data_IF_358672553258
#
_entry.id   IF_358672553258
#
_cell.length_a   1.000
_cell.length_b   1.000
_cell.length_c   1.000
_cell.angle_alpha   90.00
_cell.angle_beta   90.00
_cell.angle_gamma   90.00
#
_symmetry.space_group_name_H-M   'P 1'
#
loop_
_entity.id
_entity.type
_entity.pdbx_description
1 polymer ?
#
# COMPACT_ATOMS: atom_id res chain seq x y z
N UNK A 1 -18.96 21.69 -11.81
CA UNK A 1 -17.74 21.43 -11.87
C UNK A 1 -17.23 20.84 -13.36
N UNK A 2 -15.76 21.83 -13.98
CA UNK A 2 -15.10 21.74 -15.29
C UNK A 2 -14.10 20.87 -15.23
N UNK A 3 -13.96 20.08 -16.37
CA UNK A 3 -12.87 19.33 -16.72
C UNK A 3 -11.37 20.19 -17.00
N UNK A 4 -10.72 19.59 -16.58
CA UNK A 4 -9.43 20.24 -16.91
C UNK A 4 -8.48 19.52 -17.99
N UNK A 5 -8.96 18.10 -18.08
CA UNK A 5 -8.18 17.61 -19.95
C UNK A 5 -7.11 17.05 -19.46
N UNK A 6 -6.53 16.63 -19.61
CA UNK A 6 -5.12 15.41 -19.92
C UNK A 6 -4.10 15.87 -20.78
N UNK A 7 -2.70 16.38 -20.75
CA UNK A 7 -2.06 16.35 -21.67
C UNK A 7 -0.95 15.67 -21.55
N UNK A 8 -1.07 14.14 -22.91
CA UNK A 8 0.24 13.74 -22.61
C UNK A 8 1.60 13.58 -22.61
N UNK A 9 2.54 13.30 -21.29
CA UNK A 9 3.95 13.51 -21.65
C UNK A 9 4.61 12.49 -22.27
N UNK A 10 5.35 12.95 -23.25
CA UNK A 10 5.95 11.77 -23.43
C UNK A 10 7.81 11.61 -22.34
N UNK A 11 7.49 10.07 -21.98
CA UNK A 11 8.47 10.17 -21.50
C UNK A 11 8.84 8.34 -21.36
N UNK A 12 9.53 7.49 -20.76
CA UNK A 12 9.83 6.31 -20.54
C UNK A 12 9.19 6.20 -19.09
N UNK A 13 8.41 4.64 -19.47
CA UNK A 13 7.60 4.77 -18.35
C UNK A 13 7.66 3.36 -17.81
N UNK A 14 7.56 2.74 -16.40
CA UNK A 14 8.22 1.69 -15.95
C UNK A 14 6.69 1.25 -14.81
N UNK A 15 6.35 0.39 -15.37
CA UNK A 15 5.30 -0.55 -14.59
C UNK A 15 6.13 -1.20 -13.03
N UNK A 16 4.86 -1.26 -12.52
CA UNK A 16 5.41 -2.40 -11.09
C UNK A 16 5.73 -1.51 -9.73
N UNK A 17 5.37 -2.28 -8.70
CA UNK A 17 6.11 -1.62 -7.36
C UNK A 17 7.55 -2.06 -6.83
N UNK A 18 8.36 -0.80 -6.24
CA UNK A 18 9.44 -1.16 -6.30
C UNK A 18 9.49 -1.25 -4.80
N UNK A 19 8.72 -0.68 -3.62
CA UNK A 19 8.51 -0.87 -2.49
C UNK A 19 7.53 -0.92 -1.69
N UNK A 20 7.15 -1.46 -0.75
CA UNK A 20 5.97 -1.41 0.06
C UNK A 20 6.12 -1.47 1.48
N UNK A 21 6.00 -0.49 2.13
CA UNK A 21 5.85 -0.34 3.43
C UNK A 21 4.32 -0.38 4.00
N UNK A 22 4.48 -1.23 4.94
CA UNK A 22 3.13 -1.82 5.89
C UNK A 22 3.27 -1.48 7.14
N UNK A 23 1.86 -0.80 7.89
CA UNK A 23 1.43 -0.39 9.24
C UNK A 23 0.33 -0.81 9.51
N UNK A 24 -0.27 -1.37 10.79
CA UNK A 24 -1.44 -1.51 11.59
C UNK A 24 -2.15 0.17 11.10
N UNK A 25 -3.20 -0.18 11.14
CA UNK A 25 -4.09 1.18 11.08
C UNK A 25 -3.95 2.19 12.43
N UNK A 26 -3.77 1.73 13.44
CA UNK A 26 -4.19 2.09 14.64
C UNK A 26 -2.76 2.47 15.21
N UNK A 27 -2.00 2.25 14.78
CA UNK A 27 -0.51 3.11 14.78
C UNK A 27 -0.32 4.23 14.06
N UNK A 28 -1.06 4.48 13.21
CA UNK A 28 -1.28 5.68 12.76
C UNK A 28 -2.20 7.12 12.99
N UNK A 29 -1.87 7.98 13.65
CA UNK A 29 -2.18 9.17 14.11
C UNK A 29 -3.10 9.73 13.36
N UNK A 30 -2.09 10.62 11.96
CA UNK A 30 -2.64 11.27 11.33
C UNK A 30 -2.10 11.45 10.09
N UNK A 31 -2.26 11.88 9.21
CA UNK A 31 -1.80 12.38 7.66
C UNK A 31 -1.95 13.43 7.74
N UNK A 32 -1.01 13.97 6.97
CA UNK A 32 -0.73 15.82 7.19
C UNK A 32 -1.20 15.98 5.51
N UNK A 33 -2.15 16.54 4.87
CA UNK A 33 -2.55 16.83 3.29
C UNK A 33 -1.82 18.31 3.27
N UNK A 34 -1.33 17.90 2.19
CA UNK A 34 -0.90 18.79 0.89
C UNK A 34 -2.65 19.79 -0.01
N UNK A 35 -2.97 20.33 0.69
CA UNK A 35 -4.35 20.64 0.45
C UNK A 35 -4.39 21.35 -1.25
N UNK A 36 -3.91 21.25 -2.25
CA UNK A 36 -4.14 21.81 -3.34
C UNK A 36 -3.49 20.49 -4.68
N UNK A 37 -3.41 19.27 -3.81
CA UNK A 37 -2.25 18.53 -4.89
C UNK A 37 -2.80 16.91 -4.73
N UNK A 38 -3.66 16.33 -3.47
CA UNK A 38 -4.14 15.05 -3.33
C UNK A 38 -3.05 14.40 -3.15
N UNK A 39 -2.24 14.86 -2.28
CA UNK A 39 -0.52 14.18 -1.18
C UNK A 39 -0.93 14.48 0.30
N UNK A 40 -0.10 13.76 0.48
CA UNK A 40 0.44 13.87 2.16
C UNK A 40 2.25 13.78 2.01
N UNK A 41 1.89 14.97 2.87
CA UNK A 41 3.47 15.15 3.57
C UNK A 41 3.98 14.72 4.10
N UNK A 42 3.16 14.14 5.33
CA UNK A 42 3.51 13.42 6.48
C UNK A 42 2.41 12.52 6.72
N UNK A 43 3.16 11.47 7.35
CA UNK A 43 2.89 10.18 8.12
C UNK A 43 2.80 10.26 9.64
N UNK A 44 1.94 10.36 10.84
CA UNK A 44 2.60 10.90 12.14
C UNK A 44 1.87 9.93 12.31
N UNK A 45 2.74 8.92 13.54
CA UNK A 45 2.74 7.47 13.79
C UNK A 45 2.87 7.60 15.90
N UNK A 46 1.62 6.72 16.42
CA UNK A 46 2.27 6.29 17.73
C UNK A 46 3.51 6.30 17.90
N UNK A 47 4.16 6.63 19.19
CA UNK A 47 5.59 6.66 19.67
C UNK A 47 6.20 5.12 19.50
N UNK A 48 7.26 4.75 19.27
CA UNK A 48 7.84 3.78 18.86
C UNK A 48 7.21 3.24 17.81
N UNK A 49 6.15 3.55 16.83
CA UNK A 49 5.61 2.59 15.74
C UNK A 49 6.79 3.05 14.45
N UNK A 50 6.86 1.73 13.47
CA UNK A 50 7.22 2.23 12.53
C UNK A 50 6.15 1.81 11.33
N UNK A 51 6.77 1.46 9.98
CA UNK A 51 6.58 0.82 9.19
C UNK A 51 7.46 -0.50 9.02
N UNK A 52 6.92 -1.14 8.09
CA UNK A 52 7.35 -2.77 8.29
C UNK A 52 7.62 -2.65 6.69
N UNK A 53 8.98 -2.76 5.99
CA UNK A 53 9.23 -2.91 4.59
C UNK A 53 9.17 -4.10 4.73
N UNK A 54 8.41 -4.17 3.18
CA UNK A 54 8.14 -5.71 2.40
C UNK A 54 9.23 -6.23 1.34
N UNK A 55 10.09 -6.87 1.45
CA UNK A 55 10.56 -6.86 -0.03
C UNK A 55 10.62 -8.23 -0.57
N UNK A 56 10.39 -8.23 -2.01
CA UNK A 56 9.73 -8.82 -3.01
C UNK A 56 11.10 -8.68 -3.89
N UNK A 57 10.83 -9.98 -5.18
CA UNK A 57 11.31 -10.19 -6.54
C UNK A 57 10.95 -9.32 -7.63
N UNK A 58 11.72 -8.46 -7.90
CA UNK A 58 11.51 -7.08 -8.94
C UNK A 58 10.33 -7.71 -10.40
N UNK A 59 9.85 -7.04 -10.53
CA UNK A 59 8.14 -7.41 -11.90
C UNK A 59 7.42 -8.58 -10.83
N UNK A 60 7.75 -8.77 -9.95
CA UNK A 60 6.55 -9.46 -8.13
C UNK A 60 5.39 -8.98 -7.76
N UNK A 61 5.08 -7.58 -8.03
CA UNK A 61 4.09 -6.70 -7.17
C UNK A 61 3.53 -5.64 -8.53
N UNK A 62 2.30 -5.80 -8.10
CA UNK A 62 1.43 -4.74 -8.69
C UNK A 62 0.52 -3.96 -7.64
N UNK A 63 0.27 -3.12 -7.83
CA UNK A 63 -0.64 -1.85 -7.49
C UNK A 63 -1.81 -1.40 -8.31
N UNK A 64 -3.04 -1.71 -8.11
CA UNK A 64 -4.19 -1.78 -8.95
C UNK A 64 -5.29 -0.87 -8.02
N UNK A 65 -6.02 0.01 -9.09
CA UNK A 65 -7.05 0.62 -8.66
C UNK A 65 -8.05 0.61 -9.40
N UNK A 66 -9.20 0.43 -8.98
CA UNK A 66 -10.50 0.10 -10.37
C UNK A 66 -11.57 0.70 -9.54
N UNK A 67 -12.19 1.91 -10.34
CA UNK A 67 -13.21 3.20 -9.73
C UNK A 67 -14.35 2.65 -10.98
N UNK A 68 -15.57 2.11 -9.78
CA UNK A 68 -16.81 1.62 -10.27
C UNK A 68 -17.76 3.11 -9.72
N UNK A 69 -18.59 3.08 -10.65
CA UNK A 69 -20.11 4.01 -10.52
C UNK A 69 -21.30 3.51 -10.94
N UNK A 70 -21.91 2.90 -9.96
CA UNK A 70 -23.16 2.25 -9.86
C UNK A 70 -24.50 3.01 -8.75
N UNK A 71 -25.31 3.19 -9.51
CA UNK A 71 -26.13 4.49 -9.23
C UNK A 71 -26.41 5.59 -8.18
N UNK A 72 -25.16 6.07 -8.93
CA UNK A 72 -24.52 7.84 -8.79
C UNK A 72 -23.66 7.38 -7.39
N UNK A 73 -23.75 5.98 -7.19
CA UNK A 73 -22.70 5.72 -6.12
C UNK A 73 -21.32 5.68 -6.90
N UNK A 74 -20.14 6.23 -6.26
CA UNK A 74 -18.46 6.38 -6.61
C UNK A 74 -17.59 5.03 -5.54
N UNK A 75 -17.19 3.89 -6.17
CA UNK A 75 -16.64 3.32 -5.37
C UNK A 75 -15.12 2.79 -5.95
N UNK A 76 -13.99 2.85 -5.23
CA UNK A 76 -12.65 2.44 -6.07
C UNK A 76 -12.08 1.74 -5.20
N UNK A 77 -12.22 0.49 -5.53
CA UNK A 77 -11.48 -0.85 -4.78
C UNK A 77 -9.71 -0.57 -5.22
N UNK A 78 -9.02 -1.13 -4.19
CA UNK A 78 -7.50 -0.39 -4.29
C UNK A 78 -6.62 -2.08 -4.09
N UNK A 79 -6.34 -2.85 -4.50
CA UNK A 79 -5.66 -3.76 -4.63
C UNK A 79 -3.93 -3.59 -4.77
N UNK A 80 -3.67 -4.71 -4.08
CA UNK A 80 -2.21 -4.67 -3.96
C UNK A 80 -1.95 -6.30 -3.66
N UNK A 81 -1.07 -6.71 -5.11
CA UNK A 81 -0.70 -8.43 -4.86
C UNK A 81 0.82 -7.82 -4.92
N UNK A 82 1.50 -9.07 -4.40
CA UNK A 82 2.79 -9.20 -4.10
C UNK A 82 3.29 -10.68 -4.46
N UNK A 83 5.05 -10.87 -4.48
CA UNK A 83 5.10 -12.29 -4.07
C UNK A 83 6.20 -12.37 -3.13
N UNK A 84 6.03 -13.07 -1.87
CA UNK A 84 7.09 -13.55 -1.04
C UNK A 84 8.20 -14.74 -1.55
N UNK A 85 9.18 -14.58 -2.19
CA UNK A 85 10.07 -15.47 -2.78
C UNK A 85 10.10 -16.50 -1.66
N UNK A 86 10.13 -17.69 -1.85
CA UNK A 86 10.69 -18.97 -0.89
C UNK A 86 9.94 -19.23 -0.05
N UNK A 87 8.93 -20.83 -0.27
CA UNK A 87 7.88 -20.65 0.83
C UNK A 87 8.81 -21.31 2.15
N UNK A 88 9.62 -20.78 3.04
CA UNK A 88 9.99 -20.94 4.04
C UNK A 88 9.33 -20.76 5.00
N UNK A 89 10.57 -20.47 6.66
CA UNK A 89 9.67 -20.59 7.86
C UNK A 89 9.15 -18.57 7.88
N UNK A 90 10.47 -18.07 7.25
CA UNK A 90 9.95 -16.42 7.01
C UNK A 90 9.06 -15.77 6.37
N UNK A 91 8.56 -16.38 5.09
CA UNK A 91 7.44 -15.74 4.14
C UNK A 91 6.06 -16.37 5.07
N UNK A 92 6.04 -17.58 5.90
CA UNK A 92 5.44 -18.39 6.41
C UNK A 92 4.54 -17.26 7.83
N UNK A 93 5.55 -16.65 8.34
CA UNK A 93 5.39 -15.60 9.56
C UNK A 93 4.92 -14.77 8.84
N UNK A 94 5.91 -13.96 8.11
CA UNK A 94 4.70 -12.67 7.60
C UNK A 94 3.80 -12.80 6.48
N UNK A 95 3.41 -13.83 6.23
CA UNK A 95 1.48 -14.01 5.76
C UNK A 95 0.83 -14.39 7.05
N UNK A 96 1.36 -14.95 8.36
CA UNK A 96 0.36 -15.36 9.10
C UNK A 96 0.07 -14.15 10.35
N UNK A 97 1.13 -13.26 10.31
CA UNK A 97 1.05 -12.11 10.92
C UNK A 97 0.18 -11.14 10.19
N UNK A 98 0.47 -11.03 8.75
CA UNK A 98 -0.89 -10.13 7.58
C UNK A 98 -2.48 -10.64 7.90
N UNK A 99 -2.52 -11.39 7.86
CA UNK A 99 -3.88 -12.43 8.17
C UNK A 99 -4.22 -12.62 9.79
N UNK A 100 -3.13 -12.01 10.97
CA UNK A 100 -3.76 -11.93 12.30
C UNK A 100 -4.11 -10.31 12.26
N UNK A 101 -3.42 -9.57 11.56
CA UNK A 101 -3.33 -8.10 11.84
C UNK A 101 -4.73 -8.05 10.87
N UNK A 102 -5.34 -8.70 9.76
CA UNK A 102 -6.35 -8.18 8.97
C UNK A 102 -7.61 -7.82 9.35
N UNK A 103 -7.88 -8.25 10.56
CA UNK A 103 -9.12 -7.91 10.91
C UNK A 103 -9.27 -6.38 11.34
N UNK A 104 -8.16 -5.89 12.15
CA UNK A 104 -7.90 -4.78 12.38
C UNK A 104 -7.37 -3.60 11.10
N UNK A 105 -6.79 -4.04 10.49
CA UNK A 105 -6.52 -3.97 9.01
C UNK A 105 -5.35 -2.77 8.91
N UNK A 106 -4.80 -2.68 7.66
CA UNK A 106 -3.31 -2.19 7.52
C UNK A 106 -3.73 -0.64 6.80
N UNK A 107 -2.67 0.04 6.79
CA UNK A 107 -2.41 1.56 6.12
C UNK A 107 -0.88 0.81 5.27
N UNK A 108 -0.96 1.65 4.07
CA UNK A 108 0.09 1.09 3.18
C UNK A 108 0.79 2.00 2.28
N UNK A 109 2.17 2.25 2.17
CA UNK A 109 2.95 3.18 1.06
C UNK A 109 3.18 2.22 0.04
N UNK A 110 2.59 2.86 -0.90
CA UNK A 110 3.25 2.19 -2.20
C UNK A 110 4.25 3.00 -3.10
N UNK A 111 5.19 2.37 -3.11
CA UNK A 111 6.18 3.10 -3.99
C UNK A 111 6.35 2.20 -5.74
N UNK A 112 6.58 2.83 -6.47
CA UNK A 112 6.45 2.41 -8.15
C UNK A 112 7.33 2.80 -8.67
N UNK A 113 7.70 1.77 -9.87
CA UNK A 113 9.63 2.29 -10.48
C UNK A 113 9.61 3.32 -10.64
N UNK A 114 8.82 4.59 -10.96
CA UNK A 114 9.17 5.36 -11.47
C UNK A 114 9.30 6.17 -10.08
N UNK A 115 9.39 6.32 -9.32
CA UNK A 115 9.33 6.68 -7.62
C UNK A 115 7.79 7.28 -6.93
N UNK A 116 6.95 7.57 -7.76
CA UNK A 116 5.66 8.02 -6.63
C UNK A 116 5.31 6.95 -5.73
N UNK A 117 5.60 7.85 -4.28
CA UNK A 117 4.73 6.80 -3.47
C UNK A 117 3.28 7.13 -3.27
N UNK A 118 2.65 6.11 -2.98
CA UNK A 118 1.07 6.61 -2.77
C UNK A 118 0.57 5.85 -1.21
N UNK A 119 -0.40 6.52 -0.16
CA UNK A 119 -1.00 6.19 0.34
C UNK A 119 -2.06 5.38 0.41
N UNK A 120 -2.20 4.06 0.70
CA UNK A 120 -3.31 3.07 0.31
C UNK A 120 -3.78 2.76 2.06
N UNK A 121 -5.63 2.92 1.47
CA UNK A 121 -5.71 1.84 2.76
C UNK A 121 -6.34 3.15 3.92
N UNK A 122 -6.29 4.69 3.29
CA UNK A 122 -6.84 5.89 4.21
C UNK A 122 -7.86 6.32 3.15
N UNK A 123 -8.79 7.24 3.76
CA UNK A 123 -9.78 8.28 2.79
C UNK A 123 -9.72 9.27 3.83
N UNK A 124 -9.45 10.52 2.84
CA UNK A 124 -9.34 11.77 3.25
C UNK A 124 -10.53 12.15 3.50
N UNK A 125 -11.44 12.29 2.38
CA UNK A 125 -12.84 13.23 2.28
C UNK A 125 -13.65 12.76 3.55
N UNK A 126 -13.68 11.22 3.79
CA UNK A 126 -14.06 10.75 5.33
C UNK A 126 -13.01 11.41 6.45
N UNK A 127 -11.88 11.08 6.01
CA UNK A 127 -11.04 11.75 7.53
C UNK A 127 -10.62 10.44 8.31
N UNK A 128 -10.62 9.17 7.64
CA UNK A 128 -10.61 7.65 8.10
C UNK A 128 -9.88 6.76 7.29
N UNK A 129 -9.54 6.23 7.94
CA UNK A 129 -8.91 4.58 7.35
C UNK A 129 -9.95 3.93 6.68
N UNK A 130 -9.87 3.60 5.38
CA UNK A 130 -10.52 2.12 4.60
C UNK A 130 -9.53 1.12 4.45
N UNK A 131 -9.06 0.49 5.54
CA UNK A 131 -7.74 -0.14 5.63
C UNK A 131 -7.84 -1.50 4.75
N UNK A 132 -6.88 -1.73 3.96
CA UNK A 132 -6.07 -2.99 3.78
C UNK A 132 -6.22 -4.01 4.30
N UNK A 133 -7.23 -5.13 4.08
CA UNK A 133 -7.38 -6.60 4.43
C UNK A 133 -6.87 -7.27 3.53
N UNK A 134 -6.51 -8.47 4.24
CA UNK A 134 -5.73 -9.72 3.11
C UNK A 134 -7.07 -10.35 2.74
N UNK A 135 -6.90 -10.51 1.24
CA UNK A 135 -8.08 -10.57 0.73
C UNK A 135 -7.30 -12.29 0.19
N UNK A 136 -6.58 -12.55 0.03
CA UNK A 136 -5.96 -13.98 -0.29
C UNK A 136 -4.80 -13.95 0.09
N UNK A 137 -4.38 -15.35 0.27
CA UNK A 137 -2.51 -15.81 -0.04
C UNK A 137 -2.98 -17.54 -0.49
N UNK A 138 -1.52 -17.40 -1.75
CA UNK A 138 -1.54 -18.84 -2.03
C UNK A 138 0.15 -19.36 -1.88
N UNK A 139 0.15 -19.98 -1.83
CA UNK A 139 1.72 -20.44 -1.83
C UNK A 139 2.00 -21.79 -2.77
N UNK A 140 2.92 -21.30 -3.27
CA UNK A 140 3.33 -22.90 -4.12
C UNK A 140 4.54 -23.09 -4.51
N UNK A 141 4.93 -24.51 -4.42
CA UNK A 141 6.57 -25.17 -4.50
C UNK A 141 6.76 -24.94 -5.89
N UNK A 142 5.79 -24.62 -6.91
CA UNK A 142 5.85 -25.44 -8.01
C UNK A 142 5.95 -26.82 -8.81
N UNK A 143 6.00 -27.00 -9.96
CA UNK A 143 5.65 -28.38 -10.36
C UNK A 143 7.34 -28.94 -11.03
N UNK A 144 7.99 -28.05 -11.73
CA UNK A 144 8.88 -28.10 -12.50
C UNK A 144 10.38 -27.72 -11.40
N UNK A 145 11.72 -27.78 -11.41
CA UNK A 145 12.59 -26.60 -11.40
C UNK A 145 13.06 -25.58 -11.59
N UNK A 146 12.22 -24.89 -13.09
CA UNK A 146 11.91 -23.73 -13.75
C UNK A 146 10.90 -22.76 -12.99
N UNK A 147 9.98 -23.80 -11.90
CA UNK A 147 8.72 -23.03 -11.83
C UNK A 147 9.09 -22.27 -10.47
N UNK A 148 8.71 -20.79 -10.37
CA UNK A 148 8.92 -20.26 -9.35
C UNK A 148 8.09 -20.55 -7.47
N UNK A 149 8.84 -21.09 -6.62
CA UNK A 149 8.17 -21.24 -5.89
C UNK A 149 8.70 -19.58 -4.85
N UNK A 150 7.15 -19.73 -3.87
CA UNK A 150 6.55 -18.43 -2.92
C UNK A 150 5.23 -18.17 -2.66
N UNK A 151 4.84 -17.71 -2.09
CA UNK A 151 3.56 -16.87 -1.23
C UNK A 151 3.42 -15.68 -2.35
N UNK A 152 1.82 -15.45 -2.98
CA UNK A 152 1.38 -14.88 -3.26
C UNK A 152 0.47 -14.47 -2.57
N UNK A 153 0.07 -12.67 -2.20
CA UNK A 153 -0.20 -12.21 -1.07
C UNK A 153 -1.12 -11.24 -1.79
N UNK A 154 -2.66 -10.89 -1.72
CA UNK A 154 -3.13 -9.94 -1.78
C UNK A 154 -3.99 -9.21 -0.55
N UNK A 155 -3.86 -7.84 -0.66
CA UNK A 155 -4.64 -7.06 -0.03
C UNK A 155 -5.58 -6.37 -0.45
N UNK A 156 -7.20 -6.01 -0.25
CA UNK A 156 -7.67 -5.27 -0.88
C UNK A 156 -7.80 -4.00 0.19
N UNK A 157 -8.82 -3.22 -0.14
CA UNK A 157 -9.99 -2.29 0.43
C UNK A 157 -10.81 -1.47 -0.42
N UNK A 158 -11.50 -1.21 -0.05
CA UNK A 158 -12.74 -0.23 -0.96
C UNK A 158 -12.84 0.81 0.06
N UNK A 159 -12.61 2.16 -0.98
CA UNK A 159 -13.11 3.52 -0.57
C UNK A 159 -13.35 4.44 -1.46
N UNK A 160 -13.94 5.63 -1.32
CA UNK A 160 -14.23 6.64 -2.09
C UNK A 160 -13.57 7.02 -3.47
N UNK A 161 -12.47 7.07 -2.96
CA UNK A 161 -11.44 7.92 -4.06
C UNK A 161 -10.12 6.94 -3.52
N UNK A 162 -9.28 7.70 -4.94
CA UNK A 162 -7.88 7.18 -5.52
C UNK A 162 -7.16 7.24 -4.44
N UNK A 163 -6.17 6.65 -4.37
CA UNK A 163 -4.59 6.88 -3.62
C UNK A 163 -4.41 8.33 -3.52
N UNK A 164 -3.80 9.05 -2.43
CA UNK A 164 -3.30 10.20 -2.41
C UNK A 164 -1.40 9.90 -2.50
N UNK A 165 -0.77 10.92 -3.16
CA UNK A 165 0.16 10.54 -3.32
C UNK A 165 1.41 10.85 -2.24
N UNK A 166 2.34 10.67 -2.05
CA UNK A 166 3.13 10.44 -0.81
C UNK A 166 4.38 11.19 -0.82
N UNK A 167 4.58 12.70 -0.87
CA UNK A 167 5.39 13.12 -0.67
C UNK A 167 6.77 13.21 0.11
N UNK A 168 6.54 12.80 1.04
CA UNK A 168 7.26 12.78 2.53
C UNK A 168 9.08 11.60 1.99
N UNK A 169 9.69 11.79 2.93
CA UNK A 169 10.84 10.80 3.12
C UNK A 169 10.17 9.06 2.99
N UNK A 170 10.50 8.55 2.64
CA UNK A 170 10.09 6.87 2.09
C UNK A 170 11.29 5.94 3.06
N UNK A 171 12.00 6.60 3.58
CA UNK A 171 13.52 5.78 3.65
C UNK A 171 12.70 6.22 5.39
N UNK A 172 12.76 7.23 5.79
CA UNK A 172 12.29 7.44 7.42
C UNK A 172 10.98 6.59 7.35
N UNK A 173 10.54 6.16 7.31
CA UNK A 173 8.92 5.09 7.36
C UNK A 173 9.46 3.84 8.26
N UNK A 174 10.83 3.36 7.80
CA UNK A 174 10.89 2.30 8.51
C UNK A 174 11.90 2.79 9.98
N UNK A 175 12.16 4.35 10.16
CA UNK A 175 12.40 4.53 11.64
C UNK A 175 11.03 4.68 12.55
N UNK A 176 11.35 4.35 14.07
CA UNK A 176 10.78 4.59 14.74
C UNK A 176 10.54 6.10 15.20
N UNK A 177 8.94 5.82 15.31
CA UNK A 177 8.50 7.88 15.66
C UNK A 177 8.90 8.07 17.14
N UNK A 178 10.11 9.25 17.07
CA UNK A 178 10.22 9.79 18.41
C UNK A 178 9.22 9.37 19.72
N UNK A 179 9.36 9.41 20.56
CA UNK A 179 7.78 9.66 21.67
C UNK A 179 8.28 11.70 21.64
N UNK A 180 6.87 12.06 21.45
CA UNK A 180 6.80 13.32 21.20
C UNK A 180 6.88 13.61 23.04
N UNK A 181 7.82 14.31 23.66
CA UNK A 181 7.92 14.54 24.28
C UNK A 181 6.69 15.44 25.22
N UNK A 182 6.46 14.85 26.50
CA UNK A 182 4.92 15.59 26.86
C UNK A 182 5.15 16.80 27.73
#
# INVERSE_FOLDING_TARGET
>A
MVLTGYKKTCGKQSGGVRSLFLIEKDKVKSLTQEAAEKSYSAIVLVADAAFSKYEFKEDEAEFKETTKVENGSVMVTQELSFLLPKMGKESRIAVEELADISPCGLIGVVVDNMGNARVVGYNEEQKDSRPLRLSQSEGTTGKALSDATGETVTLMCDTTEKAYLFTGDTDALTTPAAELGS
#
